data_IF_823545488609
#
_entry.id   IF_823545488609
#
_cell.length_a   1.000
_cell.length_b   1.000
_cell.length_c   1.000
_cell.angle_alpha   90.00
_cell.angle_beta   90.00
_cell.angle_gamma   90.00
#
_symmetry.space_group_name_H-M   'P 1'
#
loop_
_entity.id
_entity.type
_entity.pdbx_description
1 polymer ?
#
# COMPACT_ATOMS: atom_id res chain seq x y z
N UNK A 1 -24.50 3.29 -7.94
CA UNK A 1 -23.55 4.58 -7.60
C UNK A 1 -23.31 4.98 -8.64
N UNK A 2 -23.44 6.40 -8.58
CA UNK A 2 -23.38 7.56 -9.41
C UNK A 2 -21.64 7.65 -9.22
N UNK A 3 -21.01 7.81 -10.56
CA UNK A 3 -19.68 8.37 -11.08
C UNK A 3 -19.69 9.70 -11.22
N UNK A 4 -18.86 10.20 -10.08
CA UNK A 4 -18.68 11.72 -10.13
C UNK A 4 -17.52 11.84 -10.68
N UNK A 5 -17.26 11.94 -11.76
CA UNK A 5 -15.85 12.28 -12.84
C UNK A 5 -15.94 14.00 -12.45
N UNK A 6 -15.38 14.38 -11.51
CA UNK A 6 -14.37 15.79 -11.62
C UNK A 6 -13.03 15.48 -12.35
N UNK A 7 -13.37 16.28 -13.82
CA UNK A 7 -12.33 16.46 -14.79
C UNK A 7 -11.69 17.86 -14.43
N UNK A 8 -10.54 17.52 -13.61
CA UNK A 8 -9.55 18.76 -13.27
C UNK A 8 -7.99 18.46 -13.84
N UNK A 9 -7.66 19.14 -14.58
CA UNK A 9 -6.43 19.18 -15.31
C UNK A 9 -5.11 18.96 -15.01
N UNK A 10 -4.51 17.81 -15.41
CA UNK A 10 -3.03 17.16 -14.59
C UNK A 10 -2.77 16.16 -13.94
N UNK A 11 -3.52 15.82 -12.81
CA UNK A 11 -3.44 14.67 -12.24
C UNK A 11 -4.60 14.26 -11.81
N UNK A 12 -4.58 12.72 -12.57
CA UNK A 12 -5.34 11.80 -12.27
C UNK A 12 -4.81 11.34 -10.54
N UNK A 13 -5.60 12.03 -9.60
CA UNK A 13 -5.66 11.46 -7.94
C UNK A 13 -6.28 10.41 -8.26
N UNK A 14 -6.19 8.89 -8.65
CA UNK A 14 -6.64 7.95 -7.81
C UNK A 14 -6.65 8.35 -6.35
N UNK A 15 -8.18 8.45 -6.18
CA UNK A 15 -7.81 7.90 -4.54
C UNK A 15 -7.50 6.73 -4.09
N UNK A 16 -6.38 6.99 -4.18
CA UNK A 16 -6.16 5.24 -3.73
C UNK A 16 -6.75 5.42 -2.13
N UNK A 17 -7.75 4.35 -2.41
CA UNK A 17 -9.27 4.42 -1.10
C UNK A 17 -7.97 3.02 -0.36
N UNK A 18 -7.04 3.52 0.25
CA UNK A 18 -6.41 2.35 1.63
C UNK A 18 -7.82 1.80 2.28
N UNK A 19 -9.23 1.92 2.31
CA UNK A 19 -10.22 1.47 2.98
C UNK A 19 -10.45 0.46 2.97
N UNK A 20 -10.03 -0.52 2.04
CA UNK A 20 -10.24 -1.89 1.84
C UNK A 20 -9.16 -2.65 1.98
N UNK A 21 -7.94 -2.14 2.27
CA UNK A 21 -6.13 -3.07 2.07
C UNK A 21 -6.33 -3.55 3.30
N UNK A 22 -7.08 -3.22 4.64
CA UNK A 22 -6.93 -4.31 5.94
C UNK A 22 -7.74 -5.57 5.77
N UNK A 23 -6.05 -6.67 5.73
CA UNK A 23 -7.06 -8.22 5.55
C UNK A 23 -6.03 -8.64 6.82
N UNK A 24 -6.59 -9.83 7.35
CA UNK A 24 -5.78 -10.75 8.15
C UNK A 24 -5.43 -11.62 7.04
N UNK A 25 -3.94 -11.99 7.63
CA UNK A 25 -3.46 -12.80 6.40
C UNK A 25 -3.22 -14.45 7.08
N UNK A 26 -4.51 -14.81 7.29
CA UNK A 26 -4.73 -16.27 7.61
C UNK A 26 -4.89 -17.29 7.14
N UNK A 27 -5.41 -16.88 5.83
CA UNK A 27 -5.45 -17.87 4.63
C UNK A 27 -4.24 -17.89 3.56
N UNK A 28 -2.99 -18.89 2.86
CA UNK A 28 -1.81 -18.82 2.32
C UNK A 28 -2.43 -18.77 1.07
N UNK A 29 -2.23 -17.65 0.11
CA UNK A 29 -2.56 -17.33 -0.89
C UNK A 29 -2.44 -18.74 -1.86
N UNK A 30 -3.38 -18.72 -2.67
CA UNK A 30 -3.63 -20.14 -3.76
C UNK A 30 -3.05 -20.01 -5.08
N UNK A 31 -2.58 -18.48 -5.58
CA UNK A 31 -2.20 -18.17 -6.66
C UNK A 31 -0.91 -18.78 -6.65
N UNK A 32 -0.29 -19.34 -7.97
CA UNK A 32 1.23 -19.54 -8.21
C UNK A 32 1.73 -18.29 -8.71
N UNK A 33 2.84 -17.55 -8.36
CA UNK A 33 3.90 -16.64 -8.74
C UNK A 33 5.57 -17.05 -9.21
N UNK A 34 5.30 -16.26 -10.27
CA UNK A 34 6.48 -16.84 -10.75
C UNK A 34 7.21 -16.38 -10.43
N UNK A 35 8.96 -16.54 -10.06
CA UNK A 35 9.92 -16.13 -8.99
C UNK A 35 10.30 -14.50 -9.19
N UNK A 36 10.05 -13.54 -10.36
CA UNK A 36 10.36 -12.51 -10.56
C UNK A 36 9.60 -11.90 -10.21
N UNK A 37 8.37 -11.81 -10.60
CA UNK A 37 7.19 -11.12 -9.62
C UNK A 37 7.22 -11.39 -8.10
N UNK A 38 7.49 -12.52 -7.62
CA UNK A 38 7.96 -12.96 -6.08
C UNK A 38 8.64 -12.27 -5.57
N UNK A 39 10.17 -12.14 -6.11
CA UNK A 39 10.85 -11.25 -5.92
C UNK A 39 10.81 -9.98 -5.53
N UNK A 40 10.26 -9.31 -6.60
CA UNK A 40 9.67 -8.04 -6.54
C UNK A 40 8.94 -7.70 -5.49
N UNK A 41 7.72 -8.50 -5.27
CA UNK A 41 6.71 -8.44 -4.29
C UNK A 41 7.96 -8.43 -2.95
N UNK A 42 8.21 -9.14 -2.55
CA UNK A 42 9.49 -9.30 -1.44
C UNK A 42 10.38 -7.90 -0.91
N UNK A 43 10.64 -7.38 -2.30
CA UNK A 43 11.67 -6.10 -2.05
C UNK A 43 10.69 -5.15 -1.34
N UNK A 44 9.80 -4.99 -2.10
CA UNK A 44 8.67 -3.82 -2.17
C UNK A 44 7.97 -3.75 -0.65
N UNK A 45 7.60 -5.44 0.18
CA UNK A 45 7.27 -5.70 1.21
C UNK A 45 8.28 -5.18 2.13
N UNK A 46 9.88 -5.36 2.29
CA UNK A 46 11.17 -5.19 2.91
C UNK A 46 10.82 -3.99 3.25
N UNK A 47 10.86 -3.16 2.31
CA UNK A 47 10.99 -1.70 2.01
C UNK A 47 10.05 -0.93 3.03
N UNK A 48 8.38 -1.66 2.52
CA UNK A 48 7.51 -0.90 3.70
C UNK A 48 7.78 -1.24 4.94
N UNK A 49 8.37 -2.68 5.38
CA UNK A 49 8.35 -2.81 6.98
C UNK A 49 10.04 -2.14 7.19
N UNK A 50 10.65 -1.61 6.68
CA UNK A 50 11.95 -0.99 7.25
C UNK A 50 11.21 0.55 7.27
N UNK A 51 10.13 0.99 7.10
CA UNK A 51 9.55 2.54 6.62
C UNK A 51 8.69 2.61 7.89
N UNK A 52 7.95 1.43 7.97
CA UNK A 52 7.38 1.46 9.17
C UNK A 52 8.54 0.73 10.83
N UNK A 53 9.29 0.46 10.39
CA UNK A 53 10.43 0.71 11.74
C UNK A 53 11.21 1.97 12.12
N UNK A 54 11.49 2.73 10.92
CA UNK A 54 12.12 3.89 10.83
C UNK A 54 10.83 5.11 12.01
N UNK A 55 10.18 4.94 11.35
CA UNK A 55 8.48 5.90 11.75
C UNK A 55 8.70 5.74 13.17
N UNK A 56 8.57 4.53 13.72
CA UNK A 56 8.29 3.97 15.32
C UNK A 56 9.54 4.19 15.90
N UNK A 57 10.70 4.72 15.34
CA UNK A 57 11.93 4.80 15.90
C UNK A 57 12.41 6.86 15.91
N UNK A 58 11.28 7.12 14.61
CA UNK A 58 11.31 8.57 15.21
C UNK A 58 10.48 8.93 15.34
N UNK A 59 9.30 8.59 15.51
CA UNK A 59 8.01 9.00 15.70
C UNK A 59 6.86 8.72 16.34
N UNK A 60 6.29 8.96 17.88
CA UNK A 60 5.88 8.75 18.74
C UNK A 60 4.53 7.80 17.94
N UNK A 61 4.13 6.56 18.43
CA UNK A 61 3.56 5.63 17.69
C UNK A 61 2.09 6.60 17.36
N UNK A 62 1.16 6.47 16.05
CA UNK A 62 0.16 7.30 15.99
C UNK A 62 0.16 8.74 15.93
N UNK A 63 1.51 9.27 16.30
CA UNK A 63 1.21 10.76 15.99
C UNK A 63 1.12 11.20 14.27
N UNK A 64 0.48 12.59 14.32
CA UNK A 64 0.21 12.90 12.93
C UNK A 64 1.32 12.92 12.12
N UNK A 65 2.57 13.03 12.43
CA UNK A 65 3.32 12.95 11.48
C UNK A 65 4.22 11.23 11.48
N UNK A 66 3.68 10.36 12.65
CA UNK A 66 4.03 9.23 12.11
C UNK A 66 3.19 8.70 11.06
N UNK A 67 1.67 9.07 10.74
CA UNK A 67 0.69 8.52 10.10
C UNK A 67 1.14 9.10 8.87
N UNK A 68 1.10 10.57 8.49
CA UNK A 68 2.11 11.60 7.14
C UNK A 68 2.83 10.65 6.66
N UNK A 69 3.87 9.98 6.86
CA UNK A 69 4.84 9.74 7.13
C UNK A 69 4.98 8.22 6.40
N UNK A 70 4.22 7.42 7.01
CA UNK A 70 3.93 6.10 6.63
C UNK A 70 2.56 6.19 5.46
N UNK A 71 2.02 6.65 5.26
CA UNK A 71 0.81 7.23 4.00
C UNK A 71 2.20 7.90 2.75
N UNK A 72 3.07 8.24 3.09
CA UNK A 72 3.44 8.99 1.87
C UNK A 72 4.66 7.44 1.61
N UNK A 73 5.28 6.97 2.32
CA UNK A 73 5.78 5.65 1.78
C UNK A 73 5.23 4.67 1.47
N UNK A 74 3.67 4.46 1.83
CA UNK A 74 2.93 3.51 1.15
C UNK A 74 2.64 3.44 -0.30
N UNK A 75 2.35 5.17 -0.48
CA UNK A 75 1.82 5.48 -1.87
C UNK A 75 3.17 4.88 -2.74
N UNK A 76 4.59 5.56 -2.36
CA UNK A 76 5.80 5.94 -3.36
C UNK A 76 5.73 4.68 -3.56
N UNK A 77 5.60 3.43 -2.81
CA UNK A 77 5.65 2.18 -3.31
C UNK A 77 4.70 1.44 -3.99
N UNK A 78 4.00 2.30 -4.40
CA UNK A 78 2.50 2.13 -5.15
C UNK A 78 2.23 1.03 -4.62
N UNK A 79 1.93 0.71 -3.12
CA UNK A 79 1.85 -0.86 -2.34
C UNK A 79 0.50 -0.79 -2.59
N UNK A 80 -0.01 -0.97 -3.86
CA UNK A 80 -1.20 -2.04 -3.56
C UNK A 80 -1.50 -3.48 -3.01
N UNK A 81 -1.95 -3.04 -2.09
CA UNK A 81 -2.15 -4.84 -1.39
C UNK A 81 -3.71 -5.53 -2.31
N UNK A 82 -3.02 -5.25 -3.61
CA UNK A 82 -3.90 -5.98 -4.54
C UNK A 82 -3.85 -7.34 -4.88
N UNK A 83 -4.10 -8.09 -3.28
CA UNK A 83 -4.97 -9.35 -3.71
C UNK A 83 -6.02 -9.65 -4.24
N UNK A 84 -6.68 -7.85 -4.22
CA UNK A 84 -7.71 -8.01 -4.74
C UNK A 84 -7.92 -7.75 -6.24
N UNK A 85 -6.86 -7.99 -7.46
CA UNK A 85 -6.51 -7.99 -8.87
C UNK A 85 -6.55 -9.63 -9.53
N UNK A 86 -6.68 -10.42 -8.84
CA UNK A 86 -7.03 -11.89 -8.84
C UNK A 86 -8.34 -12.44 -8.75
N UNK A 87 -9.43 -12.22 -9.14
CA UNK A 87 -10.22 -12.58 -9.30
C UNK A 87 -10.77 -12.83 -11.16
#
# INVERSE_FOLDING_TARGET
MEFNTNYEDGAVIVSLDFAHNLQFYETPPSVNMDYRPAVDLAIQRHQVLLAVEMAGRRFPKFSENYMKFLDGQLREINFQIAISSIC
#
